data_IF_772512530801
#
_entry.id   IF_772512530801
#
_cell.length_a   1.000
_cell.length_b   1.000
_cell.length_c   1.000
_cell.angle_alpha   90.00
_cell.angle_beta   90.00
_cell.angle_gamma   90.00
#
_symmetry.space_group_name_H-M   'P 1'
#
loop_
_entity.id
_entity.type
_entity.pdbx_description
1 polymer ?
#
# COMPACT_ATOMS: atom_id res chain seq x y z
N UNK A 1 -28.87 -2.77 -5.55
CA UNK A 1 -29.94 -3.80 -7.11
C UNK A 1 -31.26 -3.98 -6.47
N UNK A 2 -31.44 -4.15 -5.64
CA UNK A 2 -33.47 -4.73 -5.58
C UNK A 2 -34.47 -3.33 -6.00
N UNK A 3 -33.94 -1.86 -6.25
CA UNK A 3 -34.74 -1.41 -6.31
C UNK A 3 -34.43 -0.68 -7.95
N UNK A 4 -33.76 -1.41 -8.48
CA UNK A 4 -32.77 -0.86 -9.93
C UNK A 4 -31.74 0.40 -10.06
N UNK A 5 -31.37 0.50 -9.19
CA UNK A 5 -30.56 1.54 -7.95
C UNK A 5 -29.31 0.64 -7.78
N UNK A 6 -28.68 1.16 -8.62
CA UNK A 6 -26.89 1.08 -8.24
C UNK A 6 -26.10 2.55 -7.72
N UNK A 7 -25.63 2.20 -6.10
CA UNK A 7 -25.21 3.50 -5.79
C UNK A 7 -23.70 3.23 -5.78
N UNK A 8 -22.81 4.51 -5.84
CA UNK A 8 -21.73 4.04 -5.72
C UNK A 8 -21.29 4.41 -4.28
N UNK A 9 -20.09 3.38 -3.48
CA UNK A 9 -19.97 2.91 -2.28
C UNK A 9 -18.77 4.04 -2.26
N UNK A 10 -18.65 4.87 -1.65
CA UNK A 10 -17.46 5.87 -1.26
C UNK A 10 -16.84 5.74 0.31
N UNK A 11 -15.82 5.31 0.39
CA UNK A 11 -14.92 5.11 2.11
C UNK A 11 -14.35 6.59 1.83
N UNK A 12 -15.04 7.81 2.32
CA UNK A 12 -15.17 8.97 2.35
C UNK A 12 -13.94 9.50 3.31
N UNK A 13 -13.59 9.20 4.54
CA UNK A 13 -12.35 9.16 5.34
C UNK A 13 -11.78 7.85 5.74
N UNK A 14 -10.15 7.83 5.49
CA UNK A 14 -9.66 6.60 6.01
C UNK A 14 -8.15 7.42 6.37
N UNK A 15 -8.07 7.21 7.58
CA UNK A 15 -6.84 7.58 8.28
C UNK A 15 -5.97 6.92 9.38
N UNK A 16 -5.20 6.83 9.31
CA UNK A 16 -4.41 6.22 11.33
C UNK A 16 -3.58 7.30 11.63
N UNK A 17 -4.12 7.03 13.04
CA UNK A 17 -4.14 8.50 14.02
C UNK A 17 -3.36 8.19 15.43
N UNK A 18 -3.35 9.09 16.22
CA UNK A 18 -2.65 9.49 17.45
C UNK A 18 -1.25 8.67 17.76
N UNK A 19 -0.56 9.25 16.94
CA UNK A 19 1.02 9.63 16.68
C UNK A 19 1.60 9.58 18.19
N UNK A 20 2.43 9.08 18.69
CA UNK A 20 3.01 8.54 20.16
C UNK A 20 3.46 10.23 20.04
N UNK A 21 4.38 10.65 19.33
CA UNK A 21 5.70 11.45 19.48
C UNK A 21 5.58 12.53 18.20
N UNK A 22 6.09 13.49 18.29
CA UNK A 22 6.67 14.41 17.21
C UNK A 22 7.65 14.72 16.75
N UNK A 23 8.47 14.05 17.95
CA UNK A 23 10.10 13.90 17.71
C UNK A 23 10.35 12.86 16.90
N UNK A 24 11.01 13.17 14.87
CA UNK A 24 11.10 12.48 14.11
C UNK A 24 12.42 11.54 14.31
N UNK A 25 13.23 11.80 15.27
CA UNK A 25 14.30 10.79 15.73
C UNK A 25 14.26 9.59 16.45
N UNK A 26 13.08 9.89 17.02
CA UNK A 26 11.86 8.96 17.88
C UNK A 26 11.85 7.73 17.35
N UNK A 27 12.23 6.57 17.55
CA UNK A 27 11.78 5.02 17.21
C UNK A 27 10.31 5.03 17.01
N UNK A 28 9.55 5.59 17.82
CA UNK A 28 8.16 5.76 18.02
C UNK A 28 7.53 6.41 16.61
N UNK A 29 8.20 7.43 16.47
CA UNK A 29 7.34 8.00 15.50
C UNK A 29 7.83 7.88 13.93
N UNK A 30 9.29 7.13 13.63
CA UNK A 30 9.74 6.00 12.59
C UNK A 30 8.63 5.18 12.24
N UNK A 31 8.66 3.94 13.99
CA UNK A 31 7.37 3.08 13.63
C UNK A 31 6.26 3.57 12.98
N UNK A 32 5.65 4.71 13.84
CA UNK A 32 4.61 5.14 13.34
C UNK A 32 4.11 5.34 11.76
N UNK A 33 4.99 6.13 11.19
CA UNK A 33 5.14 6.97 10.45
C UNK A 33 5.24 5.84 8.92
N UNK A 34 5.99 4.42 9.13
CA UNK A 34 5.92 3.33 8.50
C UNK A 34 4.63 2.78 8.54
N UNK A 35 3.88 2.54 9.22
CA UNK A 35 2.63 1.75 9.68
C UNK A 35 1.64 2.62 8.63
N UNK A 36 1.83 3.84 9.50
CA UNK A 36 1.03 4.85 8.54
C UNK A 36 0.58 4.47 7.16
N UNK A 37 2.05 4.33 6.31
CA UNK A 37 2.42 4.25 4.70
C UNK A 37 1.82 2.95 4.54
N UNK A 38 2.20 1.93 5.15
CA UNK A 38 1.80 0.95 5.02
C UNK A 38 0.40 0.43 4.91
N UNK A 39 -0.47 0.99 5.76
CA UNK A 39 -2.13 1.11 6.38
C UNK A 39 -2.98 1.97 5.06
N UNK A 40 -1.66 2.84 4.61
CA UNK A 40 -2.68 3.83 3.26
C UNK A 40 -2.52 2.99 2.49
N UNK A 41 -1.24 1.73 1.99
CA UNK A 41 -1.47 1.09 1.04
C UNK A 41 -2.50 0.04 0.76
N UNK A 42 -2.59 -0.23 2.12
CA UNK A 42 -3.82 -1.55 2.53
C UNK A 42 -5.12 -1.03 2.27
N UNK A 43 -5.74 0.17 2.61
CA UNK A 43 -6.81 0.53 2.69
C UNK A 43 -7.56 0.82 1.42
N UNK A 44 -6.68 1.69 0.52
CA UNK A 44 -6.61 1.72 -1.29
C UNK A 44 -6.76 0.44 -1.65
N UNK A 45 -5.83 -0.14 -1.49
CA UNK A 45 -5.95 -2.02 -2.45
C UNK A 45 -7.15 -2.52 -2.29
N UNK A 46 -7.22 -2.68 -0.55
CA UNK A 46 -8.27 -3.09 0.11
C UNK A 46 -9.88 -2.58 -0.44
N UNK A 47 -10.23 -1.29 -0.56
CA UNK A 47 -11.17 0.00 -1.03
C UNK A 47 -11.74 -0.92 -2.63
N UNK A 48 -10.35 -1.23 -3.23
CA UNK A 48 -10.93 -1.46 -4.54
C UNK A 48 -11.17 -2.80 -4.85
N UNK A 49 -10.89 -3.62 -3.88
CA UNK A 49 -10.95 -5.33 -3.75
C UNK A 49 -12.60 -5.17 -3.60
N UNK A 50 -13.29 -4.40 -2.54
CA UNK A 50 -14.54 -4.13 -2.39
C UNK A 50 -15.11 -3.40 -3.41
N UNK A 51 -15.05 -3.24 -5.03
CA UNK A 51 -15.57 -2.63 -5.61
C UNK A 51 -16.04 -1.10 -5.02
N UNK A 52 -15.06 -0.67 -4.51
CA UNK A 52 -15.61 1.09 -4.27
C UNK A 52 -15.17 1.87 -4.53
N UNK A 53 -16.01 2.91 -5.43
CA UNK A 53 -15.55 3.81 -6.27
C UNK A 53 -14.37 4.88 -5.97
N UNK A 54 -14.43 5.47 -4.66
CA UNK A 54 -13.16 5.70 -4.05
C UNK A 54 -12.95 5.38 -2.51
N UNK A 55 -11.48 6.05 -2.25
CA UNK A 55 -11.06 6.42 -1.02
C UNK A 55 -10.47 6.93 -0.88
N UNK A 56 -10.50 8.15 0.02
CA UNK A 56 -10.21 9.43 0.47
C UNK A 56 -9.47 9.06 1.84
N UNK A 57 -8.45 9.20 1.60
CA UNK A 57 -7.36 9.61 2.63
C UNK A 57 -7.69 11.44 3.48
N UNK A 58 -7.79 11.24 4.89
CA UNK A 58 -7.89 12.31 5.53
C UNK A 58 -6.95 12.80 6.29
N UNK A 59 -5.73 13.59 5.70
CA UNK A 59 -5.71 14.68 4.45
C UNK A 59 -4.43 15.04 4.41
N UNK A 60 -4.24 15.92 3.33
CA UNK A 60 -3.29 16.81 3.31
C UNK A 60 -2.47 17.08 4.81
N UNK A 61 -3.25 17.63 5.14
CA UNK A 61 -2.64 18.84 6.43
C UNK A 61 -3.14 17.96 8.07
N UNK A 62 -3.92 16.74 7.71
CA UNK A 62 -4.14 15.89 9.07
C UNK A 62 -4.24 16.39 9.90
N UNK A 63 -4.61 15.37 11.23
CA UNK A 63 -4.97 15.91 12.74
C UNK A 63 -4.30 14.71 13.44
N UNK A 64 -3.48 14.73 14.23
CA UNK A 64 -3.13 13.97 15.29
C UNK A 64 -2.20 12.78 14.56
N UNK A 65 -1.26 13.16 13.44
CA UNK A 65 -0.59 12.55 12.70
C UNK A 65 -0.44 11.82 11.36
N UNK A 66 -1.89 12.21 11.14
CA UNK A 66 -2.48 11.71 9.62
C UNK A 66 -1.95 12.36 8.43
N UNK A 67 -1.57 13.19 8.76
CA UNK A 67 -0.63 14.04 7.83
C UNK A 67 -0.06 13.72 6.72
N UNK A 68 0.15 14.21 5.45
CA UNK A 68 0.62 13.51 4.43
C UNK A 68 1.85 14.48 4.33
N UNK A 69 1.69 15.36 4.48
CA UNK A 69 2.84 16.72 4.40
C UNK A 69 3.39 17.02 6.08
N UNK A 70 4.40 17.13 6.05
CA UNK A 70 4.87 17.76 7.63
C UNK A 70 4.66 19.58 7.73
N UNK A 71 4.80 20.02 8.48
CA UNK A 71 4.77 21.16 8.69
C UNK A 71 5.90 21.97 8.48
N UNK A 72 6.64 21.52 8.57
CA UNK A 72 7.70 22.23 7.34
C UNK A 72 7.66 22.14 5.58
N UNK A 73 6.90 21.31 5.33
CA UNK A 73 6.60 20.83 3.74
C UNK A 73 6.89 19.92 3.22
N UNK A 74 7.89 18.77 4.33
CA UNK A 74 8.50 17.78 3.75
C UNK A 74 7.37 16.70 3.75
N UNK A 75 7.87 15.86 2.34
CA UNK A 75 6.76 14.17 2.47
C UNK A 75 7.04 13.48 3.54
N UNK A 76 5.44 13.16 3.75
CA UNK A 76 5.84 12.13 5.09
C UNK A 76 6.00 10.62 4.32
N UNK A 77 6.20 9.48 4.95
CA UNK A 77 6.51 8.14 3.88
C UNK A 77 5.03 7.94 3.44
N UNK A 78 4.10 7.99 3.81
CA UNK A 78 2.75 7.83 4.11
C UNK A 78 2.43 8.33 2.11
N UNK A 79 2.87 9.95 1.98
CA UNK A 79 2.58 10.73 0.70
C UNK A 79 4.05 10.07 -0.10
N UNK A 80 4.66 9.40 0.13
CA UNK A 80 5.72 8.87 -0.97
C UNK A 80 4.73 7.10 -1.45
N UNK A 81 4.85 6.77 -0.42
CA UNK A 81 3.63 5.24 -0.86
C UNK A 81 2.55 5.64 -1.26
N UNK A 82 1.99 6.85 -1.45
CA UNK A 82 0.46 7.28 -2.23
C UNK A 82 0.89 7.19 -3.70
N UNK A 83 1.92 8.96 -3.72
CA UNK A 83 2.81 8.70 -5.32
C UNK A 83 3.38 7.79 -5.81
N UNK A 84 3.90 6.60 -5.05
CA UNK A 84 4.33 5.15 -5.86
C UNK A 84 3.12 4.22 -6.14
N UNK A 85 1.93 4.15 -5.36
CA UNK A 85 0.99 3.56 -5.44
C UNK A 85 0.30 4.48 -7.06
N UNK A 86 -0.05 5.28 -6.83
CA UNK A 86 -0.49 6.31 -7.84
C UNK A 86 0.41 5.98 -9.07
N UNK A 87 1.54 6.18 -9.35
CA UNK A 87 2.33 5.92 -10.42
C UNK A 87 2.41 4.42 -11.32
N UNK A 88 2.48 3.97 -10.11
CA UNK A 88 2.03 2.08 -11.01
C UNK A 88 0.76 1.78 -11.26
N UNK A 89 -0.34 2.46 -10.42
CA UNK A 89 -1.72 1.37 -10.40
C UNK A 89 -2.70 2.85 -11.28
N UNK A 90 -2.56 4.18 -11.16
CA UNK A 90 -3.61 5.22 -11.54
C UNK A 90 -4.72 4.28 -12.33
N UNK A 91 -4.04 3.59 -13.50
CA UNK A 91 -4.65 3.19 -14.40
C UNK A 91 -4.86 1.59 -14.89
N UNK A 92 -4.60 0.80 -13.37
CA UNK A 92 -4.55 -0.54 -13.51
C UNK A 92 -5.84 -0.93 -13.92
N UNK A 93 -6.19 -2.30 -13.83
CA UNK A 93 -7.43 -3.33 -13.30
C UNK A 93 -6.86 -3.81 -12.05
N UNK A 94 -8.07 -4.12 -11.27
CA UNK A 94 -7.77 -4.87 -10.25
C UNK A 94 -8.09 -6.45 -10.71
N UNK A 95 -7.57 -6.87 -10.90
CA UNK A 95 -8.04 -8.91 -11.19
C UNK A 95 -8.73 -9.44 -10.28
N UNK A 96 -7.64 -9.65 -9.00
CA UNK A 96 -7.73 -10.54 -8.01
C UNK A 96 -7.50 -9.77 -6.94
N UNK A 97 -8.21 -10.56 -5.58
CA UNK A 97 -7.62 -10.65 -4.03
C UNK A 97 -7.05 -11.64 -3.51
N UNK A 98 -6.07 -11.58 -3.25
CA UNK A 98 -6.30 -13.16 -2.53
C UNK A 98 -5.17 -13.43 -1.23
N UNK A 99 -5.99 -13.94 -0.20
CA UNK A 99 -5.67 -13.79 1.27
C UNK A 99 -4.55 -14.63 1.59
N UNK A 100 -3.69 -14.61 1.84
CA UNK A 100 -2.28 -16.38 1.85
C UNK A 100 -1.95 -15.90 3.45
N UNK A 101 -1.41 -17.00 3.77
CA UNK A 101 -0.70 -17.37 5.12
C UNK A 101 0.11 -16.00 5.33
N UNK A 102 -0.06 -14.80 6.07
CA UNK A 102 0.85 -13.88 6.69
C UNK A 102 0.75 -12.48 5.85
N UNK A 103 0.31 -12.54 4.57
CA UNK A 103 -0.25 -11.67 3.68
C UNK A 103 -1.43 -11.21 2.31
N UNK A 104 -1.44 -10.46 1.43
CA UNK A 104 -3.00 -10.66 0.87
C UNK A 104 -2.19 -9.84 -0.22
N UNK A 105 -2.17 -10.61 -1.48
CA UNK A 105 -1.88 -10.53 -2.37
C UNK A 105 -2.96 -9.66 -3.39
N UNK A 106 -2.75 -8.50 -3.85
CA UNK A 106 -3.78 -7.88 -5.39
C UNK A 106 -3.35 -8.25 -6.45
N UNK A 107 -3.54 -8.34 -7.02
CA UNK A 107 -3.27 -8.95 -8.94
C UNK A 107 -3.55 -7.75 -9.15
N UNK A 108 -2.99 -6.64 -9.82
CA UNK A 108 -3.09 -5.47 -10.83
C UNK A 108 -2.81 -6.18 -12.21
N UNK A 109 -3.43 -5.62 -13.33
CA UNK A 109 -3.16 -5.63 -14.84
C UNK A 109 -3.00 -3.63 -15.23
N UNK A 110 -1.77 -3.78 -16.57
CA UNK A 110 -1.75 -2.33 -16.68
C UNK A 110 -1.26 -2.31 -18.20
N UNK A 111 -1.33 -1.78 -18.88
CA UNK A 111 -0.99 -1.68 -20.54
C UNK A 111 0.44 -2.56 -20.06
N UNK A 112 0.31 -3.72 -20.57
CA UNK A 112 2.13 -4.36 -20.86
C UNK A 112 2.95 -4.75 -20.15
N UNK A 113 1.72 -4.58 -18.84
CA UNK A 113 3.03 -5.21 -17.70
C UNK A 113 1.79 -5.67 -16.56
N UNK A 114 1.43 -6.86 -15.41
CA UNK A 114 0.94 -7.30 -14.39
C UNK A 114 1.72 -6.72 -13.40
N UNK A 115 1.03 -6.55 -12.34
CA UNK A 115 1.71 -5.76 -10.84
C UNK A 115 0.79 -6.80 -9.63
N UNK A 116 1.73 -7.00 -8.62
CA UNK A 116 1.23 -8.16 -7.36
C UNK A 116 1.79 -7.23 -6.52
N UNK A 117 0.70 -6.47 -5.77
CA UNK A 117 0.97 -5.56 -4.92
C UNK A 117 0.65 -6.67 -3.23
N UNK A 118 1.47 -7.22 -2.46
CA UNK A 118 2.01 -7.86 -1.51
C UNK A 118 1.73 -7.36 -0.28
N UNK A 119 0.89 -7.19 0.70
CA UNK A 119 0.50 -6.39 1.85
C UNK A 119 0.61 -7.04 3.47
N UNK A 120 1.50 -7.58 3.87
CA UNK A 120 1.31 -7.99 4.84
C UNK A 120 0.64 -8.40 5.95
N UNK A 121 -0.11 -8.96 6.42
CA UNK A 121 -1.49 -9.02 7.52
C UNK A 121 -1.08 -10.10 8.53
N UNK A 122 -0.33 -10.05 9.20
CA UNK A 122 0.69 -10.33 10.75
C UNK A 122 0.18 -9.46 11.81
N UNK A 123 0.09 -10.13 12.63
CA UNK A 123 -0.19 -9.20 14.30
C UNK A 123 1.17 -8.37 14.47
N UNK A 124 2.36 -8.81 13.94
CA UNK A 124 3.94 -8.24 14.63
C UNK A 124 4.33 -7.76 13.43
N UNK A 125 4.03 -6.25 13.42
CA UNK A 125 5.06 -5.63 12.71
C UNK A 125 5.87 -5.95 12.46
N UNK A 126 6.45 -5.72 11.18
CA UNK A 126 8.36 -5.93 10.60
C UNK A 126 8.58 -7.54 10.71
N UNK A 127 7.37 -8.55 10.72
CA UNK A 127 7.83 -10.10 10.31
C UNK A 127 8.13 -9.74 9.32
N UNK A 128 9.35 -10.90 9.10
CA UNK A 128 9.88 -11.00 7.70
C UNK A 128 8.32 -12.04 6.88
N UNK A 129 8.20 -12.26 5.91
CA UNK A 129 7.54 -12.92 4.57
C UNK A 129 8.27 -13.22 3.32
N UNK A 130 8.20 -14.25 2.89
CA UNK A 130 8.79 -14.26 1.95
C UNK A 130 7.48 -15.21 0.67
N UNK A 131 7.99 -15.19 -0.52
CA UNK A 131 7.17 -15.64 -1.77
C UNK A 131 7.64 -16.42 -2.77
N UNK A 132 7.81 -17.04 -3.50
CA UNK A 132 8.67 -18.12 -4.88
C UNK A 132 8.95 -16.84 -5.61
N UNK A 133 9.78 -16.52 -6.19
CA UNK A 133 9.70 -14.97 -7.32
C UNK A 133 9.23 -16.01 -8.27
N UNK A 134 8.24 -15.30 -8.95
CA UNK A 134 7.03 -15.77 -10.06
C UNK A 134 8.50 -15.89 -11.46
N UNK A 135 8.36 -16.66 -12.15
CA UNK A 135 8.95 -17.38 -13.50
C UNK A 135 9.17 -16.26 -14.45
N UNK A 136 8.36 -15.16 -15.08
CA UNK A 136 7.72 -13.69 -15.22
C UNK A 136 7.88 -12.39 -14.57
N UNK A 137 8.97 -13.07 -13.50
CA UNK A 137 9.26 -11.81 -12.88
C UNK A 137 10.19 -10.95 -13.68
N UNK A 138 10.32 -9.78 -13.05
CA UNK A 138 11.36 -8.36 -14.06
C UNK A 138 11.94 -7.24 -12.71
N UNK A 139 10.80 -7.26 -11.52
CA UNK A 139 11.46 -6.31 -10.35
C UNK A 139 10.58 -6.26 -9.39
N UNK A 140 10.87 -5.81 -8.01
CA UNK A 140 10.12 -5.59 -7.12
C UNK A 140 10.37 -4.24 -6.40
N UNK A 141 9.35 -3.38 -6.35
CA UNK A 141 9.73 -2.20 -5.69
C UNK A 141 9.12 -1.79 -4.37
N UNK A 142 9.58 -1.15 -3.22
CA UNK A 142 9.05 -0.86 -1.99
C UNK A 142 8.21 0.31 -2.32
N UNK A 143 7.14 0.55 -0.96
CA UNK A 143 6.33 1.64 -1.23
C UNK A 143 6.59 2.73 -1.77
N UNK A 144 7.96 3.57 -1.34
CA UNK A 144 8.71 4.40 -1.41
C UNK A 144 9.23 4.76 -3.22
N UNK A 145 9.23 3.81 -3.66
CA UNK A 145 9.36 3.19 -5.24
C UNK A 145 10.94 3.42 -5.35
N UNK A 146 11.55 2.47 -4.20
CA UNK A 146 12.39 2.32 -4.64
C UNK A 146 12.94 0.64 -5.12
N UNK A 147 14.14 0.51 -5.84
CA UNK A 147 13.72 -1.34 -6.37
C UNK A 147 14.84 -2.06 -5.05
N UNK A 148 13.91 -3.11 -5.01
CA UNK A 148 14.50 -4.16 -4.39
C UNK A 148 15.60 -5.15 -4.35
N UNK A 149 16.56 -5.56 -4.31
CA UNK A 149 17.76 -6.19 -4.84
C UNK A 149 17.49 -7.43 -4.67
N UNK A 150 16.94 -8.31 -5.45
CA UNK A 150 16.60 -9.69 -4.83
C UNK A 150 17.45 -10.83 -6.00
N UNK A 151 18.05 -11.25 -4.68
CA UNK A 151 19.60 -12.26 -5.27
C UNK A 151 18.98 -13.66 -4.92
N UNK A 152 17.79 -14.35 -4.97
CA UNK A 152 17.57 -15.94 -4.94
C UNK A 152 16.35 -15.74 -5.71
N UNK A 153 16.09 -16.65 -5.57
CA UNK A 153 14.22 -17.42 -5.92
C UNK A 153 13.19 -17.57 -4.82
N UNK A 154 13.42 -16.08 -3.91
CA UNK A 154 12.49 -15.94 -3.11
C UNK A 154 12.50 -14.26 -3.22
N UNK A 155 11.25 -13.79 -3.12
CA UNK A 155 11.22 -12.03 -2.83
C UNK A 155 10.65 -12.18 -1.10
N UNK A 156 11.90 -11.37 -0.32
CA UNK A 156 12.05 -11.19 0.90
C UNK A 156 11.21 -9.72 1.12
N UNK A 157 10.10 -9.74 2.10
CA UNK A 157 9.27 -8.32 2.26
C UNK A 157 9.05 -8.67 3.69
N UNK A 158 9.10 -7.08 4.31
CA UNK A 158 8.22 -7.00 5.81
C UNK A 158 6.92 -5.80 5.75
N UNK A 159 7.09 -5.12 4.66
CA UNK A 159 6.37 -3.97 4.17
C UNK A 159 5.37 -4.02 3.03
N UNK A 160 4.81 -3.53 2.59
CA UNK A 160 3.97 -3.90 1.30
C UNK A 160 5.02 -3.77 -0.10
N UNK A 161 4.87 -4.65 -0.87
CA UNK A 161 6.10 -4.33 -2.30
C UNK A 161 5.17 -4.82 -3.40
N UNK A 162 5.53 -4.23 -4.52
CA UNK A 162 5.18 -4.21 -6.08
C UNK A 162 6.49 -5.18 -6.40
N UNK A 163 5.58 -6.31 -6.89
CA UNK A 163 6.19 -7.07 -7.39
C UNK A 163 6.01 -7.42 -9.17
N UNK A 164 6.75 -6.51 -10.12
CA UNK A 164 6.15 -6.21 -11.51
C UNK A 164 6.52 -7.67 -12.63
N UNK A 165 5.83 -7.89 -13.00
CA UNK A 165 6.10 -9.51 -14.12
C UNK A 165 5.13 -9.07 -14.93
N UNK A 166 5.91 -9.65 -16.22
CA UNK A 166 5.57 -9.56 -17.58
C UNK A 166 3.96 -10.66 -17.61
N UNK A 167 3.27 -9.78 -18.94
CA UNK A 167 1.78 -10.66 -18.90
C UNK A 167 1.99 -11.70 -19.95
#
# INVERSE_FOLDING_TARGET
AAYGIDKPIVHSEAYFLDRPTYDPSSEAYKQFENQKADYLVWVYANGWSQNLKAVVWYSIEGWKGSELINTNGTETPAYQALKTMSSLLQKSELIFREDLEGYTRFFFRTYGQDIWLLVPTGEVYDTPLSMPKPSNFKRAVDIAGNELVISGDTIEFHHPVYVIVSQ
#
